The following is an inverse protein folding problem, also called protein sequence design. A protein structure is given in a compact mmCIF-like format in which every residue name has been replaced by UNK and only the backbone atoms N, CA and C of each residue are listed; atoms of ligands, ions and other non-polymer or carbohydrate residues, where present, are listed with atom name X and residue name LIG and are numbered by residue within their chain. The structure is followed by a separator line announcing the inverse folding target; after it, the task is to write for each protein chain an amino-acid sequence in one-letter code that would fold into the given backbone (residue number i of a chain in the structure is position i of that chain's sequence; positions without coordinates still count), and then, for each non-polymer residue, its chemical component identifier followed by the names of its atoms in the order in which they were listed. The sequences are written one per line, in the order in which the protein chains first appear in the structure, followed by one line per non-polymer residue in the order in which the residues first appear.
data_IF_457347281847
#
_entry.id   IF_457347281847
#
_cell.length_a   1.000
_cell.length_b   1.000
_cell.length_c   1.000
_cell.angle_alpha   90.00
_cell.angle_beta   90.00
_cell.angle_gamma   90.00
#
_symmetry.space_group_name_H-M   'P 1'
#
loop_
_entity.id
_entity.type
_entity.pdbx_description
1 polymer ?
#
# COMPACT_ATOMS: atom_id res chain seq x y z
N UNK A 1 -12.09 20.22 -11.34
CA UNK A 1 -10.99 21.25 -10.87
C UNK A 1 -10.06 20.63 -9.87
N UNK A 2 -9.00 20.00 -10.94
CA UNK A 2 -8.08 19.16 -9.73
C UNK A 2 -6.67 19.23 -10.83
N UNK A 3 -6.34 20.31 -11.08
CA UNK A 3 -5.24 20.69 -11.53
C UNK A 3 -4.55 21.56 -10.69
N UNK A 4 -3.78 20.67 -9.33
CA UNK A 4 -2.51 21.66 -8.87
C UNK A 4 -2.04 20.23 -7.71
N UNK A 5 -0.70 19.69 -8.87
CA UNK A 5 0.15 19.33 -7.83
C UNK A 5 1.39 18.61 -8.52
N UNK A 6 0.75 18.70 -10.05
CA UNK A 6 2.06 18.49 -11.36
C UNK A 6 3.22 19.85 -11.34
N UNK A 7 3.94 19.34 -10.43
CA UNK A 7 5.39 20.53 -10.00
C UNK A 7 6.50 19.93 -11.02
N UNK A 8 6.58 19.95 -12.29
CA UNK A 8 7.56 19.54 -13.37
C UNK A 8 8.57 20.10 -12.85
N UNK A 9 9.47 18.89 -12.80
CA UNK A 9 10.93 18.87 -12.07
C UNK A 9 11.40 17.30 -12.14
N UNK A 10 11.69 17.29 -13.15
CA UNK A 10 12.01 15.38 -13.39
C UNK A 10 11.27 14.39 -12.95
N UNK A 11 10.74 13.75 -14.05
CA UNK A 11 9.80 12.68 -13.83
C UNK A 11 10.68 11.05 -12.64
N UNK A 12 10.76 11.47 -11.76
CA UNK A 12 10.37 11.08 -10.71
C UNK A 12 10.16 9.53 -10.50
N UNK A 13 11.25 8.80 -10.22
CA UNK A 13 11.65 7.57 -10.54
C UNK A 13 11.53 6.63 -9.68
N UNK A 14 11.42 5.52 -9.43
CA UNK A 14 11.77 4.17 -8.44
C UNK A 14 13.61 4.31 -8.48
N UNK A 15 14.35 4.36 -9.58
CA UNK A 15 15.72 4.53 -9.89
C UNK A 15 16.34 5.88 -9.14
N UNK A 16 15.56 6.79 -9.64
CA UNK A 16 16.17 8.19 -9.50
C UNK A 16 15.72 8.84 -8.00
N UNK A 17 14.77 8.24 -7.87
CA UNK A 17 14.29 8.96 -6.40
C UNK A 17 14.97 8.70 -5.22
N UNK A 18 15.49 9.45 -3.78
CA UNK A 18 16.37 8.86 -2.89
C UNK A 18 15.30 9.65 -1.82
N UNK A 19 14.63 8.96 -1.43
CA UNK A 19 13.70 9.69 0.06
C UNK A 19 14.77 10.24 0.99
N UNK A 20 14.37 11.08 1.81
CA UNK A 20 14.99 11.85 2.63
C UNK A 20 14.19 12.31 3.57
N UNK A 21 12.83 12.93 3.58
CA UNK A 21 12.09 12.97 4.71
C UNK A 21 10.61 12.12 4.53
N UNK A 22 9.82 12.58 5.96
CA UNK A 22 8.96 11.40 6.02
C UNK A 22 7.92 11.76 4.51
N UNK A 23 8.02 13.25 3.90
CA UNK A 23 6.61 13.03 3.02
C UNK A 23 7.57 11.94 1.67
N UNK A 24 9.00 12.46 1.67
CA UNK A 24 9.82 11.82 0.52
C UNK A 24 9.18 10.18 0.63
N UNK A 25 8.88 9.58 1.48
CA UNK A 25 9.22 8.32 1.74
C UNK A 25 7.23 7.60 1.72
N UNK A 26 6.35 8.79 1.82
CA UNK A 26 4.96 8.62 1.20
C UNK A 26 4.82 8.56 0.07
N UNK A 27 5.85 9.41 -0.56
CA UNK A 27 5.96 9.68 -2.29
C UNK A 27 6.42 8.47 -2.90
N UNK A 28 7.87 8.02 -2.22
CA UNK A 28 8.33 6.55 -2.51
C UNK A 28 7.55 5.51 -2.26
N UNK A 29 6.36 5.42 -2.08
CA UNK A 29 5.84 4.27 -1.28
C UNK A 29 4.83 4.37 -2.66
N UNK A 30 3.98 5.18 -3.26
CA UNK A 30 3.43 5.54 -4.44
C UNK A 30 4.05 4.86 -5.66
N UNK A 31 5.27 5.21 -5.69
CA UNK A 31 5.92 5.25 -7.01
C UNK A 31 6.11 3.32 -6.58
N UNK A 32 6.68 2.58 -5.56
CA UNK A 32 6.46 1.29 -5.56
C UNK A 32 4.89 0.90 -5.34
N UNK A 33 3.76 1.32 -5.06
CA UNK A 33 2.55 0.63 -5.19
C UNK A 33 2.07 0.53 -7.12
N UNK A 34 2.85 1.60 -7.48
CA UNK A 34 2.32 1.54 -8.95
C UNK A 34 3.37 0.58 -10.18
N UNK A 35 4.22 0.40 -9.27
CA UNK A 35 5.10 -0.91 -10.16
C UNK A 35 4.44 -2.21 -9.73
N UNK A 36 3.65 -2.30 -8.41
CA UNK A 36 3.13 -3.71 -8.24
C UNK A 36 1.54 -3.62 -8.93
N UNK A 37 1.01 -2.97 -8.92
CA UNK A 37 -0.51 -2.18 -9.33
C UNK A 37 -0.79 -3.35 -11.05
N UNK A 38 0.01 -3.13 -11.85
CA UNK A 38 0.25 -4.14 -12.80
C UNK A 38 -0.36 -5.55 -12.88
N UNK A 39 0.91 -6.00 -11.78
CA UNK A 39 0.38 -7.22 -11.33
C UNK A 39 -1.07 -7.84 -10.76
N UNK A 40 -2.08 -7.25 -10.23
CA UNK A 40 -2.33 -7.47 -9.46
C UNK A 40 -3.62 -8.82 -10.04
N UNK A 41 -4.05 -8.67 -11.34
CA UNK A 41 -4.85 -10.17 -11.57
C UNK A 41 -3.50 -11.14 -12.22
N UNK A 42 -2.25 -11.08 -11.62
CA UNK A 42 -1.78 -12.29 -12.03
C UNK A 42 -1.90 -13.73 -11.17
N UNK A 43 -1.97 -14.91 -10.94
CA UNK A 43 -2.10 -15.62 -9.85
C UNK A 43 -1.17 -15.46 -8.74
N UNK A 44 -0.11 -15.21 -8.92
CA UNK A 44 1.03 -15.10 -8.16
C UNK A 44 0.98 -13.24 -7.53
N UNK A 45 -0.19 -12.83 -7.54
CA UNK A 45 0.40 -11.35 -7.18
C UNK A 45 0.21 -11.54 -5.38
N UNK A 46 -0.86 -11.99 -4.81
CA UNK A 46 -0.74 -12.37 -3.44
C UNK A 46 0.55 -12.90 -2.88
N UNK A 47 1.61 -14.16 -3.40
CA UNK A 47 3.09 -14.47 -3.23
C UNK A 47 3.75 -13.53 -3.66
N UNK A 48 3.79 -12.30 -4.54
CA UNK A 48 4.94 -11.38 -4.62
C UNK A 48 4.80 -10.43 -3.16
N UNK A 49 3.30 -9.58 -2.84
CA UNK A 49 3.18 -8.74 -1.76
C UNK A 49 3.66 -9.83 -0.42
N UNK A 50 3.17 -11.06 -0.55
CA UNK A 50 3.55 -11.56 1.34
C UNK A 50 5.34 -11.11 0.69
N UNK A 51 6.10 -11.38 -0.16
CA UNK A 51 6.93 -11.51 -0.07
C UNK A 51 8.13 -10.48 -0.17
N UNK A 52 7.40 -9.30 -0.43
CA UNK A 52 7.46 -7.55 -0.41
C UNK A 52 7.77 -7.68 0.83
N UNK A 53 6.43 -7.77 1.64
CA UNK A 53 6.32 -7.34 2.95
C UNK A 53 7.01 -8.06 4.01
N UNK A 54 7.60 -9.28 3.58
CA UNK A 54 8.42 -9.87 4.55
C UNK A 54 9.87 -9.27 4.43
N UNK A 55 10.35 -9.19 3.31
CA UNK A 55 11.63 -8.99 3.02
C UNK A 55 11.87 -7.59 3.50
N UNK A 56 10.68 -6.46 3.53
CA UNK A 56 11.11 -5.26 4.18
C UNK A 56 11.16 -5.40 5.56
N UNK A 57 10.77 -6.12 6.46
CA UNK A 57 10.05 -5.94 7.91
C UNK A 57 11.52 -6.91 8.54
N UNK A 58 12.30 -7.67 7.76
CA UNK A 58 13.44 -8.32 8.45
C UNK A 58 14.49 -7.83 9.85
N UNK A 59 14.70 -6.50 9.28
CA UNK A 59 15.85 -5.55 10.19
C UNK A 59 14.73 -5.14 11.03
N UNK A 60 13.57 -4.81 11.34
CA UNK A 60 12.95 -4.09 12.22
C UNK A 60 12.84 -4.40 13.71
N UNK A 61 12.78 -3.59 14.59
CA UNK A 61 12.54 -4.07 15.64
C UNK A 61 10.82 -4.44 15.99
N UNK A 62 11.04 -5.31 17.05
CA UNK A 62 9.65 -6.40 17.49
C UNK A 62 8.45 -5.41 17.71
N UNK A 63 9.16 -4.25 18.58
CA UNK A 63 7.80 -2.96 18.59
C UNK A 63 7.44 -2.16 17.17
N UNK A 64 7.87 -2.18 16.14
CA UNK A 64 8.25 -1.85 14.66
C UNK A 64 7.18 -2.70 14.23
N UNK A 65 7.18 -3.94 14.00
CA UNK A 65 7.00 -4.61 13.74
C UNK A 65 5.30 -5.30 14.20
N UNK A 66 5.07 -4.94 15.46
CA UNK A 66 3.54 -5.23 16.26
C UNK A 66 2.66 -3.76 15.63
N UNK A 67 3.86 -2.69 15.38
CA UNK A 67 2.68 -1.21 15.10
C UNK A 67 2.10 -2.02 13.48
N UNK A 68 3.16 -2.54 12.96
CA UNK A 68 3.02 -2.78 11.24
C UNK A 68 1.69 -3.80 11.32
N UNK A 69 1.89 -4.69 12.08
CA UNK A 69 1.26 -6.23 12.15
C UNK A 69 -0.53 -5.34 12.51
N UNK A 70 -0.66 -4.20 13.87
CA UNK A 70 -1.69 -3.92 13.77
C UNK A 70 -2.73 -2.88 12.98
N UNK A 71 -1.65 -2.68 12.32
CA UNK A 71 -2.32 -1.80 10.83
C UNK A 71 -2.93 -2.43 10.02
N UNK A 72 -2.18 -3.77 9.41
CA UNK A 72 -2.69 -4.78 8.54
C UNK A 72 -4.00 -5.24 9.12
N UNK A 73 -3.62 -5.45 10.19
CA UNK A 73 -5.10 -6.13 11.24
C UNK A 73 -6.24 -5.18 11.33
N UNK A 74 -5.97 -4.06 11.28
CA UNK A 74 -7.36 -2.76 11.15
C UNK A 74 -7.85 -2.82 9.33
N UNK A 75 -6.88 -3.37 8.52
CA UNK A 75 -7.11 -2.75 7.20
C UNK A 75 -8.21 -4.46 6.81
N UNK A 76 -7.60 -5.55 7.44
CA UNK A 76 -8.39 -6.70 7.30
C UNK A 76 -9.85 -6.61 8.15
N UNK A 77 -10.26 -5.78 9.25
CA UNK A 77 -11.46 -5.26 9.62
C UNK A 77 -12.25 -4.59 8.95
N UNK A 78 -11.58 -3.75 8.32
CA UNK A 78 -12.41 -2.79 7.31
C UNK A 78 -13.10 -3.74 5.88
N UNK A 79 -12.21 -4.46 5.59
CA UNK A 79 -12.67 -5.55 4.70
C UNK A 79 -13.79 -6.43 4.97
N UNK A 80 -13.43 -7.06 6.10
CA UNK A 80 -14.83 -7.64 6.93
C UNK A 80 -16.04 -6.87 6.89
N UNK A 81 -15.96 -5.41 7.74
CA UNK A 81 -16.91 -4.67 7.51
C UNK A 81 -17.92 -4.21 6.28
N UNK A 82 -17.08 -4.37 5.35
CA UNK A 82 -17.82 -3.83 4.07
C UNK A 82 -18.16 -5.21 2.77
N UNK A 83 -17.89 -6.66 3.72
CA UNK A 83 -18.43 -7.43 3.31
C UNK A 83 -19.91 -7.50 3.74
N UNK A 84 -19.96 -7.34 5.20
CA UNK A 84 -21.12 -6.78 5.91
C UNK A 84 -22.09 -6.47 5.27
N UNK A 85 -21.73 -5.28 5.51
CA UNK A 85 -22.52 -3.85 5.04
C UNK A 85 -23.04 -4.15 2.93
N UNK A 86 -22.08 -4.50 2.84
CA UNK A 86 -23.10 -5.15 1.34
C UNK A 86 -23.84 -6.20 0.58
N UNK A 87 -23.66 -6.92 1.83
CA UNK A 87 -24.10 -8.29 2.31
C UNK A 87 -25.63 -7.69 2.91
N UNK A 88 -25.88 -6.79 3.78
CA UNK A 88 -27.06 -5.99 3.97
C UNK A 88 -27.63 -5.25 3.65
N UNK A 89 -26.99 -4.35 2.30
CA UNK A 89 -27.66 -4.15 1.21
C UNK A 89 -28.55 -4.40 0.31
N UNK A 90 -27.60 -6.13 -0.45
CA UNK A 90 -28.37 -7.01 -1.09
C UNK A 90 -29.63 -7.97 -0.46
N UNK A 91 -29.25 -7.48 0.71
CA UNK A 91 -30.84 -8.51 1.38
C UNK A 91 -32.52 -7.19 1.98
N UNK A 92 -31.68 -6.05 1.61
CA UNK A 92 -32.73 -4.89 1.45
C UNK A 92 -33.07 -4.66 0.32
N UNK A 93 -32.89 -4.94 -1.05
CA UNK A 93 -33.11 -5.02 -2.51
C UNK A 93 -33.92 -5.46 -2.98
#
# INVERSE_FOLDING_TARGET
MTELFFKKGDDKTLYNFIPNSESDFVEYAELISHRLYPYEKSYHYIALLKAVMRLSLTSLKVADAKDIASSVTTILARFVKYIYFSIEWEDCS
#
